data_IF_185286152509
#
_entry.id   IF_185286152509
#
_cell.length_a   1.000
_cell.length_b   1.000
_cell.length_c   1.000
_cell.angle_alpha   90.00
_cell.angle_beta   90.00
_cell.angle_gamma   90.00
#
_symmetry.space_group_name_H-M   'P 1'
#
loop_
_entity.id
_entity.type
_entity.pdbx_description
1 polymer ?
#
# COMPACT_ATOMS: atom_id res chain seq x y z
N UNK A 1 3.76 3.53 -37.48
CA UNK A 1 4.95 3.27 -36.63
C UNK A 1 3.75 2.77 -35.20
N UNK A 2 3.67 1.53 -35.30
CA UNK A 2 3.52 0.99 -34.13
C UNK A 2 3.86 0.98 -32.85
N UNK A 3 3.51 1.60 -31.53
CA UNK A 3 4.43 1.91 -30.34
C UNK A 3 4.19 0.18 -30.06
N UNK A 4 4.95 -0.43 -29.22
CA UNK A 4 5.01 -1.56 -29.17
C UNK A 4 5.11 -1.45 -27.53
N UNK A 5 3.80 -1.97 -27.17
CA UNK A 5 3.03 -2.36 -26.24
C UNK A 5 3.92 -3.59 -25.70
N UNK A 6 4.89 -2.71 -24.61
CA UNK A 6 5.79 -4.24 -24.01
C UNK A 6 4.81 -4.74 -23.03
N UNK A 7 4.19 -5.72 -23.12
CA UNK A 7 2.99 -6.68 -22.58
C UNK A 7 4.27 -7.57 -21.36
N UNK A 8 3.96 -7.11 -20.18
CA UNK A 8 4.40 -7.56 -19.04
C UNK A 8 4.36 -8.95 -19.21
N UNK A 9 5.43 -9.51 -18.96
CA UNK A 9 5.32 -11.20 -19.35
C UNK A 9 5.54 -11.69 -17.73
N UNK A 10 3.72 -12.53 -17.45
CA UNK A 10 3.53 -12.77 -15.88
C UNK A 10 5.06 -14.05 -15.51
N UNK A 11 5.59 -13.53 -15.15
CA UNK A 11 7.00 -15.09 -13.91
C UNK A 11 5.96 -15.70 -13.39
N UNK A 12 6.24 -16.58 -13.43
CA UNK A 12 5.89 -17.74 -12.21
C UNK A 12 5.62 -17.08 -11.02
N UNK A 13 4.27 -17.99 -10.64
CA UNK A 13 3.56 -17.36 -9.53
C UNK A 13 5.12 -17.54 -7.86
N UNK A 14 4.94 -18.39 -7.84
CA UNK A 14 6.57 -18.39 -7.47
C UNK A 14 7.72 -17.70 -7.11
N UNK A 15 8.23 -17.86 -8.56
CA UNK A 15 9.35 -17.20 -9.08
C UNK A 15 9.17 -15.67 -8.20
N UNK A 16 8.05 -14.98 -9.44
CA UNK A 16 7.53 -13.89 -8.68
C UNK A 16 7.39 -13.00 -7.42
N UNK A 17 6.78 -14.40 -6.59
CA UNK A 17 6.52 -13.93 -5.11
C UNK A 17 7.93 -13.81 -4.19
N UNK A 18 8.85 -15.05 -4.25
CA UNK A 18 10.10 -15.24 -4.08
C UNK A 18 11.12 -13.65 -4.51
N UNK A 19 11.29 -13.32 -5.70
CA UNK A 19 11.76 -11.66 -5.81
C UNK A 19 11.27 -10.76 -5.35
N UNK A 20 10.03 -10.61 -5.10
CA UNK A 20 9.16 -8.98 -4.23
C UNK A 20 9.99 -9.73 -2.73
N UNK A 21 9.74 -10.43 -2.16
CA UNK A 21 10.04 -10.63 -0.98
C UNK A 21 11.09 -10.82 -0.13
N UNK A 22 12.45 -11.39 -1.51
CA UNK A 22 13.88 -10.83 -1.25
C UNK A 22 14.15 -9.48 -1.58
N UNK A 23 13.24 -8.88 -2.70
CA UNK A 23 13.25 -6.83 -2.24
C UNK A 23 12.82 -6.43 -1.52
N UNK A 24 11.66 -6.50 -0.80
CA UNK A 24 11.54 -6.23 0.46
C UNK A 24 12.26 -6.51 1.40
N UNK A 25 12.68 -7.42 1.87
CA UNK A 25 13.75 -7.88 3.03
C UNK A 25 15.03 -7.12 2.59
N UNK A 26 15.08 -7.00 1.71
CA UNK A 26 16.88 -6.49 1.01
C UNK A 26 16.50 -5.03 1.46
N UNK A 27 15.49 -4.08 1.20
CA UNK A 27 15.26 -2.55 1.52
C UNK A 27 14.78 -2.82 2.80
N UNK A 28 14.42 -3.50 3.69
CA UNK A 28 14.35 -3.18 5.11
C UNK A 28 15.71 -3.47 5.60
N UNK A 29 16.22 -4.29 4.94
CA UNK A 29 17.70 -4.56 6.27
C UNK A 29 18.89 -3.98 5.48
N UNK A 30 18.80 -3.16 4.46
CA UNK A 30 20.25 -2.17 3.80
C UNK A 30 19.49 -0.94 3.26
N UNK A 31 18.21 -0.59 3.33
CA UNK A 31 17.81 0.38 2.26
C UNK A 31 17.73 0.30 1.06
N UNK A 32 17.10 1.06 0.09
CA UNK A 32 17.39 1.08 -1.51
C UNK A 32 18.53 0.80 -2.13
N UNK A 33 19.31 1.64 -1.73
CA UNK A 33 21.25 1.92 -2.05
C UNK A 33 21.80 0.70 -2.14
N UNK A 34 21.69 -0.31 -0.74
CA UNK A 34 22.06 -1.50 -1.09
C UNK A 34 21.67 -2.65 -1.44
N UNK A 35 20.31 -2.87 -1.88
CA UNK A 35 19.31 -3.58 -2.62
C UNK A 35 19.52 -3.36 -4.20
N UNK A 36 20.69 -4.02 -4.67
CA UNK A 36 20.98 -4.50 -5.45
C UNK A 36 20.35 -5.69 -6.19
N UNK A 37 20.60 -5.65 -7.84
CA UNK A 37 19.75 -7.00 -8.53
C UNK A 37 20.57 -8.30 -7.99
N UNK A 38 21.97 -8.24 -7.61
CA UNK A 38 23.10 -9.21 -7.56
C UNK A 38 22.71 -9.47 -6.19
N UNK A 39 22.41 -8.77 -5.00
CA UNK A 39 21.80 -9.64 -4.27
C UNK A 39 20.33 -10.14 -3.73
N UNK A 40 19.44 -9.31 -4.19
CA UNK A 40 18.22 -9.88 -4.67
C UNK A 40 18.02 -11.15 -5.55
N UNK A 41 18.95 -11.29 -6.43
CA UNK A 41 19.03 -12.74 -7.33
C UNK A 41 19.30 -13.78 -6.54
N UNK A 42 20.21 -12.91 -5.66
CA UNK A 42 21.22 -14.22 -4.72
C UNK A 42 19.87 -14.52 -3.96
N UNK A 43 19.40 -13.70 -3.19
CA UNK A 43 18.62 -14.42 -2.09
C UNK A 43 17.62 -14.78 -2.63
N UNK A 44 16.67 -14.70 -3.92
CA UNK A 44 15.96 -14.91 -4.77
C UNK A 44 16.25 -16.35 -5.04
N UNK A 45 17.20 -16.66 -5.16
CA UNK A 45 17.66 -18.31 -5.72
C UNK A 45 17.38 -18.11 -6.97
N UNK A 46 18.04 -16.98 -8.09
CA UNK A 46 17.52 -16.43 -9.10
C UNK A 46 18.88 -16.24 -9.45
N UNK A 47 18.99 -16.10 -11.08
CA UNK A 47 19.96 -15.25 -11.86
C UNK A 47 19.85 -13.78 -12.11
N UNK A 48 20.96 -12.85 -12.04
CA UNK A 48 20.65 -11.67 -12.10
C UNK A 48 19.96 -10.93 -13.39
N UNK A 49 20.21 -11.79 -14.56
CA UNK A 49 19.89 -11.61 -16.16
C UNK A 49 18.20 -12.24 -16.05
N UNK A 50 17.42 -13.09 -15.46
CA UNK A 50 16.24 -12.84 -14.98
C UNK A 50 15.59 -11.54 -14.28
N UNK A 51 16.07 -10.88 -13.64
CA UNK A 51 15.41 -9.96 -12.82
C UNK A 51 15.65 -8.79 -13.80
N UNK A 52 16.62 -8.83 -14.57
CA UNK A 52 16.86 -7.52 -16.01
C UNK A 52 15.96 -8.08 -16.79
N UNK A 53 15.76 -9.49 -17.09
CA UNK A 53 14.60 -9.60 -18.47
C UNK A 53 12.70 -9.10 -17.89
N UNK A 54 12.76 -9.81 -16.48
CA UNK A 54 11.68 -9.00 -16.44
C UNK A 54 10.99 -7.60 -15.81
N UNK A 55 12.03 -6.82 -14.92
CA UNK A 55 12.08 -5.86 -14.18
C UNK A 55 12.24 -4.77 -15.08
N UNK A 56 13.63 -4.60 -15.78
CA UNK A 56 14.79 -3.95 -16.26
C UNK A 56 15.56 -3.12 -15.38
N UNK A 57 14.84 -2.57 -14.46
CA UNK A 57 15.35 -1.48 -12.99
C UNK A 57 15.06 -2.07 -11.96
N UNK A 58 15.53 -1.45 -11.09
CA UNK A 58 15.38 -1.67 -9.55
C UNK A 58 14.11 -1.13 -9.12
N UNK A 59 13.94 -0.32 -9.51
CA UNK A 59 12.87 0.66 -9.29
C UNK A 59 12.04 0.22 -9.51
N UNK A 60 11.56 -0.22 -10.69
CA UNK A 60 10.38 -1.68 -11.72
C UNK A 60 10.22 -2.19 -10.39
N UNK A 61 11.27 -2.85 -10.09
CA UNK A 61 10.83 -4.20 -9.31
C UNK A 61 10.22 -3.94 -7.85
N UNK A 62 10.77 -2.06 -6.96
CA UNK A 62 10.00 -1.70 -5.85
C UNK A 62 8.98 -1.60 -6.26
N UNK A 63 8.28 -1.17 -7.19
CA UNK A 63 6.95 -0.41 -7.88
C UNK A 63 6.15 -1.90 -7.74
N UNK A 64 6.79 -2.96 -8.42
CA UNK A 64 6.10 -4.35 -8.41
C UNK A 64 5.77 -5.31 -6.71
N UNK A 65 6.62 -4.54 -5.87
CA UNK A 65 6.87 -5.22 -4.33
C UNK A 65 5.66 -4.00 -4.05
N UNK A 66 5.81 -3.12 -3.90
CA UNK A 66 4.58 -1.98 -3.59
C UNK A 66 3.23 -2.43 -3.58
N UNK A 67 3.21 -2.39 -5.34
CA UNK A 67 1.66 -2.80 -5.96
C UNK A 67 1.12 -4.35 -5.12
N UNK A 68 1.83 -5.65 -5.14
CA UNK A 68 1.76 -6.42 -4.45
C UNK A 68 1.03 -6.46 -3.34
N UNK A 69 2.10 -5.73 -2.35
CA UNK A 69 2.14 -5.48 -0.88
C UNK A 69 0.65 -5.26 -0.90
N UNK A 70 0.15 -4.05 -1.11
CA UNK A 70 -1.24 -3.38 -1.74
C UNK A 70 -2.32 -3.93 -1.76
N UNK A 71 -2.20 -4.40 -3.16
CA UNK A 71 -3.08 -5.45 -3.52
C UNK A 71 -3.17 -6.44 -2.18
N UNK A 72 -2.99 -7.03 -1.65
CA UNK A 72 -3.27 -8.32 -0.61
C UNK A 72 -3.59 -7.19 0.62
N UNK A 73 -3.54 -6.40 0.47
CA UNK A 73 -4.00 -5.28 1.75
C UNK A 73 -5.51 -4.82 1.21
N UNK A 74 -5.55 -4.71 0.27
CA UNK A 74 -6.55 -3.87 -0.62
C UNK A 74 -8.11 -5.67 -0.42
N UNK A 75 -7.84 -6.67 -0.76
CA UNK A 75 -8.19 -7.21 -0.66
C UNK A 75 -8.69 -7.98 0.65
N UNK A 76 -7.48 -7.93 1.51
CA UNK A 76 -7.84 -8.13 3.28
C UNK A 76 -8.78 -7.18 3.50
N UNK A 77 -8.88 -5.77 3.40
CA UNK A 77 -9.54 -4.70 3.67
C UNK A 77 -11.32 -5.30 3.00
N UNK A 78 -11.14 -5.46 1.95
CA UNK A 78 -12.42 -5.83 1.13
C UNK A 78 -12.99 -6.95 1.57
N UNK A 79 -12.35 -8.06 2.05
CA UNK A 79 -13.27 -8.78 2.78
C UNK A 79 -13.81 -8.79 4.06
N UNK A 80 -12.78 -7.90 5.12
CA UNK A 80 -13.47 -7.49 6.16
C UNK A 80 -14.29 -6.24 6.20
N UNK A 81 -14.47 -5.71 4.95
CA UNK A 81 -15.85 -4.58 4.91
C UNK A 81 -16.54 -5.54 4.70
N UNK A 82 -16.56 -6.48 3.60
CA UNK A 82 -17.85 -7.03 3.68
C UNK A 82 -19.06 -7.50 4.55
N UNK A 83 -17.93 -7.78 5.58
CA UNK A 83 -19.18 -8.02 6.79
C UNK A 83 -19.23 -7.50 7.68
N UNK A 84 -18.99 -5.75 7.75
CA UNK A 84 -19.07 -4.34 8.25
C UNK A 84 -20.96 -4.08 8.17
N UNK A 85 -21.43 -4.44 9.70
CA UNK A 85 -22.77 -3.97 9.80
C UNK A 85 -23.06 -2.92 10.58
N UNK A 86 -21.81 -2.38 10.78
CA UNK A 86 -21.87 -0.58 11.82
C UNK A 86 -21.41 0.14 11.19
N UNK A 87 -20.98 1.25 11.54
CA UNK A 87 -19.71 2.14 11.22
C UNK A 87 -18.30 1.76 11.83
N UNK A 88 -18.43 1.65 13.01
CA UNK A 88 -17.78 0.99 14.19
C UNK A 88 -17.26 0.22 13.22
N UNK A 89 -17.66 -1.12 12.62
CA UNK A 89 -16.81 -2.38 12.14
C UNK A 89 -16.28 -1.88 10.53
N UNK A 90 -16.61 -1.05 10.11
CA UNK A 90 -16.35 -0.04 9.33
C UNK A 90 -14.58 0.47 9.67
N UNK A 91 -14.92 1.17 10.48
CA UNK A 91 -13.34 1.85 11.34
C UNK A 91 -12.60 0.65 11.77
N UNK A 92 -13.06 -0.37 12.26
CA UNK A 92 -11.94 -1.11 13.15
C UNK A 92 -11.32 -2.36 11.98
N UNK A 93 -12.10 -2.47 10.41
CA UNK A 93 -11.33 -3.08 9.64
C UNK A 93 -10.21 -2.45 8.61
N UNK A 94 -10.31 -0.26 8.46
CA UNK A 94 -9.83 0.49 8.83
C UNK A 94 -8.11 0.71 9.52
N UNK A 95 -8.45 0.38 10.70
CA UNK A 95 -7.61 0.13 11.69
C UNK A 95 -6.67 -1.15 11.70
N UNK A 96 -7.50 -2.28 11.33
CA UNK A 96 -6.69 -3.28 11.22
C UNK A 96 -5.76 -3.71 9.71
N UNK A 97 -6.82 -3.03 8.62
CA UNK A 97 -5.26 -2.26 7.50
C UNK A 97 -4.26 -1.60 7.91
N UNK A 98 -4.24 -0.23 8.68
CA UNK A 98 -3.59 0.49 9.01
C UNK A 98 -2.27 -0.12 9.89
N UNK A 99 -2.65 -0.91 10.91
CA UNK A 99 -1.99 -1.76 11.88
C UNK A 99 -1.44 -2.73 10.64
N UNK A 100 -1.54 -3.20 10.11
CA UNK A 100 -0.87 -4.20 9.11
C UNK A 100 0.14 -3.81 8.63
N UNK A 101 -0.30 -2.82 8.04
CA UNK A 101 0.55 -1.81 7.64
C UNK A 101 1.70 -1.25 7.92
N UNK A 102 1.74 -0.97 9.49
CA UNK A 102 2.63 -0.07 10.41
C UNK A 102 3.42 -0.79 11.31
N UNK A 103 3.04 -2.49 11.55
CA UNK A 103 3.42 -3.29 12.10
C UNK A 103 3.85 -4.49 11.64
N UNK A 104 3.74 -4.70 10.00
CA UNK A 104 3.80 -5.87 8.91
C UNK A 104 5.16 -6.06 8.88
N UNK A 105 5.62 -7.00 7.60
CA UNK A 105 6.55 -7.29 7.72
C UNK A 105 7.51 -6.04 7.25
N UNK A 106 9.30 -6.18 8.35
CA UNK A 106 9.93 -5.20 7.92
C UNK A 106 10.02 -4.68 6.50
N UNK A 107 10.33 -3.59 6.24
CA UNK A 107 10.64 -3.20 4.52
C UNK A 107 9.20 -2.65 3.31
N UNK A 108 7.91 -3.27 4.39
CA UNK A 108 6.92 -2.87 3.21
C UNK A 108 6.70 -1.60 3.03
N UNK A 109 6.80 -0.85 4.42
CA UNK A 109 6.72 0.65 4.55
C UNK A 109 7.38 1.40 3.83
N UNK A 110 9.28 1.03 4.01
CA UNK A 110 10.37 1.29 3.87
C UNK A 110 10.62 1.51 2.26
N UNK A 111 9.99 0.26 1.16
CA UNK A 111 9.53 0.39 0.14
C UNK A 111 9.15 1.17 -0.89
N UNK A 112 7.75 1.42 -0.14
CA UNK A 112 6.61 2.70 -0.33
C UNK A 112 7.30 3.92 -0.37
N UNK A 113 7.95 4.38 1.31
CA UNK A 113 8.59 6.06 0.90
C UNK A 113 9.83 6.27 0.31
N UNK A 114 10.71 4.98 0.05
CA UNK A 114 11.34 5.06 -1.17
C UNK A 114 10.86 5.60 -2.62
N UNK A 115 9.84 4.74 -2.86
CA UNK A 115 9.44 4.92 -4.31
C UNK A 115 8.76 6.37 -3.95
N UNK A 116 7.53 6.80 -3.10
CA UNK A 116 7.33 7.74 -3.01
C UNK A 116 8.61 9.23 -3.37
N UNK A 117 9.58 8.85 -2.09
CA UNK A 117 10.83 9.58 -2.83
C UNK A 117 11.27 9.83 -4.23
N UNK A 118 11.61 8.23 -4.88
CA UNK A 118 12.23 8.13 -6.21
C UNK A 118 11.10 9.25 -7.64
N UNK A 119 9.68 9.28 -7.18
CA UNK A 119 8.87 9.69 -7.97
C UNK A 119 9.16 11.62 -8.14
N UNK A 120 9.86 11.89 -7.02
CA UNK A 120 10.46 13.33 -7.51
C UNK A 120 11.25 13.41 -8.14
N UNK A 121 11.85 12.59 -8.49
CA UNK A 121 13.40 12.54 -9.79
C UNK A 121 12.79 11.43 -11.03
N UNK A 122 11.49 10.48 -10.90
CA UNK A 122 11.58 9.85 -12.42
C UNK A 122 10.43 9.71 -12.62
N UNK A 123 10.01 10.54 -13.93
CA UNK A 123 8.55 10.55 -13.89
C UNK A 123 7.97 9.41 -14.56
N UNK A 124 8.33 8.29 -14.80
CA UNK A 124 7.57 6.68 -14.74
C UNK A 124 8.12 6.70 -13.43
N UNK A 125 8.33 6.35 -12.47
CA UNK A 125 8.07 5.80 -10.70
C UNK A 125 6.69 6.72 -10.93
N UNK A 126 6.57 8.62 -10.95
CA UNK A 126 5.41 9.11 -10.62
C UNK A 126 4.46 8.83 -11.10
N UNK A 127 3.81 8.04 -12.63
CA UNK A 127 3.06 7.56 -13.04
C UNK A 127 2.68 6.30 -12.46
N UNK A 128 3.51 5.51 -11.80
CA UNK A 128 3.08 4.23 -11.34
C UNK A 128 2.82 4.12 -10.39
N UNK A 129 3.07 5.10 -8.99
CA UNK A 129 2.75 5.67 -7.85
C UNK A 129 1.73 6.39 -7.89
N UNK A 130 1.35 7.32 -9.07
CA UNK A 130 -0.48 8.04 -9.39
C UNK A 130 -1.05 7.11 -9.55
N UNK A 131 -0.81 5.93 -10.37
CA UNK A 131 -1.91 4.90 -10.92
C UNK A 131 -2.20 3.97 -9.48
N UNK A 132 -1.19 3.89 -8.88
CA UNK A 132 -1.39 2.76 -7.48
C UNK A 132 -2.64 3.60 -6.45
N UNK A 133 -1.95 5.18 -5.97
CA UNK A 133 -2.64 5.90 -4.95
C UNK A 133 -4.10 5.96 -5.88
N UNK A 134 -4.24 6.01 -7.26
CA UNK A 134 -5.63 6.34 -7.71
C UNK A 134 -6.40 4.91 -7.31
N UNK A 135 -6.18 3.59 -7.95
CA UNK A 135 -6.72 2.32 -7.75
C UNK A 135 -6.54 2.01 -5.98
N UNK A 136 -6.16 2.47 -4.95
CA UNK A 136 -6.32 2.38 -3.87
C UNK A 136 -7.46 3.27 -3.22
N UNK A 137 -7.78 4.49 -3.48
CA UNK A 137 -8.51 5.38 -3.57
C UNK A 137 -9.48 4.54 -3.98
N UNK A 138 -9.76 4.61 -5.63
CA UNK A 138 -11.24 3.82 -6.22
C UNK A 138 -11.75 2.52 -5.42
N UNK A 139 -10.94 1.70 -4.69
CA UNK A 139 -11.19 0.28 -4.02
C UNK A 139 -12.07 0.53 -2.57
N UNK A 140 -11.38 1.70 -1.89
CA UNK A 140 -11.72 2.60 -0.59
C UNK A 140 -13.32 2.81 -0.85
N UNK A 141 -12.99 4.05 -1.74
CA UNK A 141 -14.19 4.89 -2.50
C UNK A 141 -15.69 3.14 -2.74
N UNK A 142 -15.32 2.30 -3.72
CA UNK A 142 -16.18 1.67 -4.01
C UNK A 142 -16.60 0.89 -2.85
N UNK A 143 -16.04 0.16 -1.98
CA UNK A 143 -16.25 -0.87 -0.56
C UNK A 143 -17.17 0.58 0.29
N UNK A 144 -16.83 1.43 0.78
CA UNK A 144 -17.62 2.57 1.52
C UNK A 144 -19.19 2.89 0.51
N UNK A 145 -19.27 3.06 -0.59
CA UNK A 145 -20.83 3.35 -1.64
C UNK A 145 -21.42 2.29 -1.28
N UNK A 146 -21.07 0.97 -1.33
CA UNK A 146 -21.29 -0.20 -1.13
C UNK A 146 -21.81 -0.15 0.35
N UNK A 147 -21.36 0.12 1.43
CA UNK A 147 -22.09 0.19 2.70
C UNK A 147 -22.62 1.41 2.93
N UNK A 148 -22.52 2.53 2.34
CA UNK A 148 -23.64 3.23 1.90
C UNK A 148 -25.34 3.10 1.86
N UNK A 149 -25.29 2.26 0.53
CA UNK A 149 -26.44 1.70 -0.08
C UNK A 149 -26.94 0.92 0.84
N UNK A 150 -25.99 -0.20 1.77
CA UNK A 150 -26.63 -0.81 2.81
C UNK A 150 -26.96 -0.15 4.24
N UNK A 151 -26.73 0.84 3.64
CA UNK A 151 -27.29 2.19 5.10
C UNK A 151 -26.13 2.08 6.17
N UNK A 152 -25.19 0.99 6.56
CA UNK A 152 -24.18 1.34 7.27
C UNK A 152 -23.44 2.53 7.38
N UNK A 153 -22.95 3.68 6.62
CA UNK A 153 -22.22 4.52 6.76
C UNK A 153 -23.45 5.64 6.33
N UNK A 154 -23.28 6.43 6.19
CA UNK A 154 -23.54 8.02 5.96
C UNK A 154 -22.70 8.79 5.35
N UNK A 155 -21.84 8.65 4.48
CA UNK A 155 -20.62 9.40 3.97
C UNK A 155 -21.10 11.03 4.07
N UNK A 156 -20.10 12.24 4.74
CA UNK A 156 -20.24 13.78 4.42
C UNK A 156 -19.73 13.49 3.33
N UNK A 157 -19.47 13.88 1.87
CA UNK A 157 -18.84 13.67 0.85
C UNK A 157 -19.08 12.71 -0.11
N UNK A 158 -18.05 13.10 -1.29
CA UNK A 158 -18.09 12.18 -2.68
C UNK A 158 -17.07 10.60 -2.04
N UNK A 159 -17.38 9.72 -2.54
CA UNK A 159 -17.23 8.52 -1.64
C UNK A 159 -15.34 8.94 -2.39
N UNK A 160 -14.93 8.93 -3.18
CA UNK A 160 -13.53 9.43 -3.41
C UNK A 160 -12.44 10.50 -2.26
N UNK A 161 -13.40 11.62 -2.14
CA UNK A 161 -12.89 12.62 -1.67
C UNK A 161 -12.70 11.99 -0.09
N UNK A 162 -14.05 11.01 0.41
CA UNK A 162 -13.92 10.69 1.92
C UNK A 162 -12.80 9.50 1.87
N UNK A 163 -12.32 8.21 0.91
CA UNK A 163 -10.94 7.77 0.73
C UNK A 163 -9.88 8.39 0.63
N UNK A 164 -9.78 9.55 0.20
CA UNK A 164 -8.57 9.91 -0.09
C UNK A 164 -8.47 11.06 1.34
N UNK A 165 -9.24 11.56 2.02
CA UNK A 165 -9.36 12.17 3.59
C UNK A 165 -8.53 11.07 4.50
N UNK A 166 -8.88 9.68 4.29
CA UNK A 166 -8.87 8.23 5.26
C UNK A 166 -7.78 7.71 4.85
N UNK A 167 -6.91 7.88 3.43
CA UNK A 167 -5.50 7.68 3.36
C UNK A 167 -4.56 8.54 3.61
N UNK A 168 -5.11 10.15 3.77
CA UNK A 168 -4.05 11.04 4.44
C UNK A 168 -3.72 10.96 5.69
N UNK A 169 -5.18 10.70 6.53
CA UNK A 169 -4.95 10.22 8.12
C UNK A 169 -4.33 8.91 7.92
N UNK A 170 -4.41 7.63 7.44
CA UNK A 170 -3.10 6.85 8.02
C UNK A 170 -2.34 7.22 7.26
N UNK A 171 -1.73 7.68 6.13
CA UNK A 171 -0.37 7.96 5.31
C UNK A 171 0.36 8.69 6.59
N UNK A 172 -0.43 9.77 7.00
CA UNK A 172 0.16 11.09 7.81
C UNK A 172 0.80 10.44 8.71
N UNK A 173 -0.23 9.87 9.60
CA UNK A 173 -0.06 9.03 11.11
C UNK A 173 0.59 7.74 10.99
N UNK A 174 0.90 6.39 9.91
CA UNK A 174 1.92 5.91 9.51
C UNK A 174 3.60 6.53 9.65
N UNK A 175 3.68 7.82 8.65
CA UNK A 175 4.92 8.25 8.89
C UNK A 175 5.41 8.50 9.81
N UNK A 176 4.66 9.28 11.14
CA UNK A 176 4.98 9.60 12.68
C UNK A 176 5.53 8.63 13.03
N UNK A 177 4.29 7.17 13.29
CA UNK A 177 4.53 6.06 13.73
C UNK A 177 5.82 5.24 13.51
N UNK A 178 6.41 5.74 12.28
CA UNK A 178 7.74 4.96 11.72
C UNK A 178 8.90 6.09 12.12
N UNK A 179 8.42 7.37 12.09
CA UNK A 179 9.89 8.15 12.37
C UNK A 179 10.21 8.53 13.76
N UNK A 180 9.10 8.10 14.27
CA UNK A 180 9.48 8.54 16.33
C UNK A 180 8.52 7.30 16.87
N UNK A 181 9.36 6.01 17.16
CA UNK A 181 8.72 4.90 17.45
C UNK A 181 8.77 5.04 19.02
N UNK A 182 9.17 6.16 19.38
CA UNK A 182 8.86 5.95 21.23
C UNK A 182 7.78 7.04 21.17
N UNK A 183 7.45 7.93 20.28
CA UNK A 183 5.98 8.43 20.33
C UNK A 183 5.08 7.38 20.07
N UNK A 184 5.08 6.77 19.27
CA UNK A 184 4.32 5.83 19.05
C UNK A 184 3.95 4.89 20.06
N UNK A 185 4.32 4.61 20.62
CA UNK A 185 4.36 3.83 22.40
C UNK A 185 3.10 4.41 22.70
N UNK A 186 3.23 5.79 22.80
CA UNK A 186 2.63 6.42 23.94
C UNK A 186 1.11 6.96 23.37
N UNK A 187 1.22 7.07 22.08
CA UNK A 187 0.36 8.08 20.93
C UNK A 187 -1.07 7.17 21.16
N UNK A 188 -2.50 7.48 21.55
CA UNK A 188 -3.52 7.19 21.46
C UNK A 188 -4.59 7.26 20.45
N UNK A 189 -4.72 6.45 19.39
CA UNK A 189 -5.39 6.21 18.06
C UNK A 189 -6.26 6.38 18.09
N UNK A 190 -7.19 6.76 19.20
CA UNK A 190 -8.64 6.87 19.62
C UNK A 190 -9.21 8.15 18.99
N UNK A 191 -8.82 9.45 18.80
CA UNK A 191 -8.81 10.59 18.31
C UNK A 191 -8.69 10.24 16.56
N UNK A 192 -8.21 9.46 16.00
CA UNK A 192 -7.76 9.43 14.39
C UNK A 192 -9.07 8.53 14.38
N UNK A 193 -9.58 7.02 15.06
CA UNK A 193 -10.57 6.83 14.86
C UNK A 193 -11.88 7.33 14.89
N UNK A 194 -11.83 8.44 16.16
CA UNK A 194 -13.19 8.61 16.00
C UNK A 194 -13.22 9.96 15.05
N UNK A 195 -12.31 10.96 14.45
CA UNK A 195 -12.61 11.41 13.53
C UNK A 195 -12.56 10.15 12.29
N UNK A 196 -12.02 9.68 11.60
CA UNK A 196 -12.93 8.35 10.81
C UNK A 196 -14.21 8.36 11.11
N UNK A 197 -14.92 7.78 12.32
CA UNK A 197 -15.95 7.39 12.52
C UNK A 197 -17.10 9.18 12.36
N UNK A 198 -16.45 9.70 12.80
CA UNK A 198 -17.03 11.12 11.64
C UNK A 198 -17.09 11.68 10.31
N UNK A 199 -15.85 11.37 9.65
CA UNK A 199 -16.22 11.36 8.29
C UNK A 199 -16.86 10.25 7.39
N UNK A 200 -17.07 9.24 7.81
CA UNK A 200 -18.31 7.76 7.65
C UNK A 200 -19.76 7.91 8.23
N UNK A 201 -20.08 9.45 9.02
CA UNK A 201 -21.70 9.52 9.52
C UNK A 201 -22.06 8.94 10.48
N UNK A 202 -20.82 8.59 11.64
CA UNK A 202 -21.53 8.56 13.26
C UNK A 202 -21.94 9.88 13.85
N UNK A 203 -23.02 9.65 14.20
CA UNK A 203 -23.64 11.34 15.04
C UNK A 203 -22.95 11.03 16.23
N UNK A 204 -22.37 11.97 16.73
CA UNK A 204 -21.69 12.10 18.21
C UNK A 204 -22.58 11.05 19.48
#
# INVERSE_FOLDING_TARGET
MEAATTGSRKLDGEKAQRIVAAMRASVGARGAAGSTFDVVAREAGVSRGLLHYYFGSKERLMVEVVRRDADTRVAAMEAEMAGATSVDDVVASLASTFEAFVSGEPGTHAVLYEMLSASRHSEEIRIEMADLYRRWRAHLAAALLEKEREGVVALHGDPETVASLLFALGDGMGVQLISDPDWAREVSLDLAMATARRILGATA
#
